data_IF_752011104703
#
_entry.id   IF_752011104703
#
_cell.length_a   1.000
_cell.length_b   1.000
_cell.length_c   1.000
_cell.angle_alpha   90.00
_cell.angle_beta   90.00
_cell.angle_gamma   90.00
#
_symmetry.space_group_name_H-M   'P 1'
#
loop_
_entity.id
_entity.type
_entity.pdbx_description
1 polymer ?
#
# COMPACT_ATOMS: atom_id res chain seq x y z
N UNK A 1 4.21 14.81 5.78
CA UNK A 1 5.30 13.50 5.18
C UNK A 1 4.10 12.64 4.94
N UNK A 2 4.40 11.56 3.41
CA UNK A 2 3.91 10.46 3.44
C UNK A 2 4.50 9.39 4.87
N UNK A 3 3.61 8.31 5.00
CA UNK A 3 3.64 7.54 5.82
C UNK A 3 4.86 7.08 5.36
N UNK A 4 5.18 6.05 4.60
CA UNK A 4 6.43 5.79 4.12
C UNK A 4 7.77 6.51 4.59
N UNK A 5 7.58 7.59 4.24
CA UNK A 5 8.59 8.79 4.73
C UNK A 5 8.56 8.61 5.77
N UNK A 6 8.26 8.64 6.81
CA UNK A 6 7.96 9.14 8.60
C UNK A 6 8.73 7.74 9.09
N UNK A 7 8.47 6.37 8.41
CA UNK A 7 8.73 5.17 9.06
C UNK A 7 10.03 4.85 8.67
N UNK A 8 10.79 5.74 7.47
CA UNK A 8 11.89 5.73 7.30
C UNK A 8 12.64 6.57 8.31
N UNK A 9 12.14 7.86 8.64
CA UNK A 9 12.90 8.82 9.45
C UNK A 9 12.88 8.75 10.87
N UNK A 10 11.54 7.82 11.53
CA UNK A 10 11.60 7.25 12.76
C UNK A 10 12.60 6.12 12.97
N UNK A 11 13.14 5.57 12.19
CA UNK A 11 14.14 4.34 11.80
C UNK A 11 13.48 3.36 11.90
N UNK A 12 12.39 2.26 11.42
CA UNK A 12 11.51 2.03 11.12
C UNK A 12 12.81 0.72 10.40
N UNK A 13 13.01 -0.87 10.85
CA UNK A 13 13.68 -1.35 10.18
C UNK A 13 13.72 -1.91 8.78
N UNK A 14 14.68 -2.19 7.76
CA UNK A 14 14.25 -2.23 6.70
C UNK A 14 14.10 -3.36 5.93
N UNK A 15 13.57 -4.48 6.80
CA UNK A 15 12.80 -5.95 6.71
C UNK A 15 11.37 -5.40 6.91
N UNK A 16 10.67 -4.18 7.78
CA UNK A 16 9.78 -3.76 7.95
C UNK A 16 9.32 -3.15 6.91
N UNK A 17 10.07 -2.47 6.34
CA UNK A 17 10.14 -1.69 4.94
C UNK A 17 9.75 -2.43 4.01
N UNK A 18 10.39 -3.64 3.72
CA UNK A 18 10.70 -4.35 2.30
C UNK A 18 9.43 -4.99 2.65
N UNK A 19 8.70 -5.41 3.94
CA UNK A 19 7.82 -5.93 3.63
C UNK A 19 5.99 -5.46 3.04
N UNK A 20 6.20 -3.59 3.66
CA UNK A 20 5.51 -2.89 3.19
C UNK A 20 5.31 -2.62 2.22
N UNK A 21 6.43 -3.13 1.30
CA UNK A 21 6.09 -2.89 -0.15
C UNK A 21 6.09 -3.59 -1.04
N UNK A 22 5.42 -5.24 -0.23
CA UNK A 22 4.61 -5.89 -0.61
C UNK A 22 3.29 -5.47 -1.18
N UNK A 23 2.98 -4.97 -0.13
CA UNK A 23 1.35 -3.96 -0.11
C UNK A 23 1.56 -3.19 -1.38
N UNK A 24 2.05 -2.31 -1.54
CA UNK A 24 2.78 -1.37 -2.54
C UNK A 24 2.57 -2.18 -3.88
N UNK A 25 3.16 -2.75 -4.24
CA UNK A 25 3.37 -3.86 -5.50
C UNK A 25 2.14 -4.53 -6.04
N UNK A 26 1.59 -5.31 -4.82
CA UNK A 26 0.09 -5.45 -5.23
C UNK A 26 -1.02 -4.61 -5.25
N UNK A 27 -1.25 -3.75 -4.60
CA UNK A 27 -1.88 -2.28 -4.51
C UNK A 27 -2.01 -1.72 -6.18
N UNK A 28 -0.61 -1.29 -6.40
CA UNK A 28 -0.40 -0.65 -8.09
C UNK A 28 -0.80 -1.43 -8.56
N UNK A 29 0.16 -3.26 -9.11
CA UNK A 29 -0.65 -3.82 -10.20
C UNK A 29 -2.22 -3.89 -10.22
N UNK A 30 -2.58 -3.97 -9.47
CA UNK A 30 -4.31 -3.91 -8.85
C UNK A 30 -4.87 -2.41 -9.89
N UNK A 31 -4.32 -1.63 -9.45
CA UNK A 31 -4.39 -0.25 -10.05
C UNK A 31 -3.99 0.00 -11.27
N UNK A 32 -2.94 0.24 -11.60
CA UNK A 32 -2.28 0.54 -13.01
C UNK A 32 -2.78 -0.66 -14.13
N UNK A 33 -3.00 -1.67 -13.81
CA UNK A 33 -3.76 -2.42 -15.00
C UNK A 33 -4.88 -2.00 -15.52
N UNK A 34 -5.73 -1.14 -14.62
CA UNK A 34 -6.76 -0.14 -15.37
C UNK A 34 -7.07 1.10 -15.58
N UNK A 35 -5.64 1.61 -15.35
CA UNK A 35 -5.04 3.26 -15.82
C UNK A 35 -4.01 2.81 -17.32
N UNK A 36 -3.49 1.95 -17.51
CA UNK A 36 -2.89 1.19 -18.53
C UNK A 36 -4.07 1.02 -19.47
N UNK A 37 -5.24 0.28 -19.15
CA UNK A 37 -6.51 -0.37 -20.12
C UNK A 37 -7.28 0.97 -20.81
N UNK A 38 -7.36 0.67 -22.07
CA UNK A 38 -8.10 2.01 -22.31
C UNK A 38 -9.68 1.98 -22.18
N UNK A 39 -10.49 0.87 -21.87
CA UNK A 39 -12.11 0.83 -21.97
C UNK A 39 -12.36 1.39 -20.96
N UNK A 40 -11.48 2.34 -19.82
CA UNK A 40 -12.01 2.24 -18.25
C UNK A 40 -13.09 1.28 -17.56
N UNK A 41 -12.60 -0.06 -17.67
CA UNK A 41 -13.51 -0.72 -17.10
C UNK A 41 -14.77 -1.53 -18.18
N UNK A 42 -15.23 -0.94 -18.87
CA UNK A 42 -16.47 -1.51 -20.07
C UNK A 42 -16.12 -2.76 -20.68
N UNK A 43 -14.87 -3.17 -21.08
CA UNK A 43 -14.72 -4.90 -21.41
C UNK A 43 -14.59 -5.80 -20.52
N UNK A 44 -14.77 -5.26 -19.21
CA UNK A 44 -15.00 -5.92 -18.07
C UNK A 44 -15.11 -5.19 -16.76
N UNK A 45 -16.39 -5.06 -16.66
CA UNK A 45 -16.76 -3.76 -15.26
C UNK A 45 -16.96 -4.63 -14.00
N UNK A 46 -17.16 -5.80 -13.74
CA UNK A 46 -17.40 -6.71 -12.91
C UNK A 46 -15.77 -7.13 -12.45
N UNK A 47 -14.56 -7.44 -13.24
CA UNK A 47 -13.28 -7.37 -12.63
C UNK A 47 -12.81 -6.04 -12.87
N UNK A 48 -12.69 -4.45 -12.77
CA UNK A 48 -12.52 -3.67 -12.88
C UNK A 48 -12.95 -3.20 -11.57
N UNK A 49 -13.88 -3.67 -10.96
CA UNK A 49 -14.60 -3.22 -9.84
C UNK A 49 -14.03 -4.29 -8.93
N UNK A 50 -13.72 -5.54 -9.12
CA UNK A 50 -13.24 -6.20 -8.26
C UNK A 50 -11.78 -5.93 -7.38
N UNK A 51 -10.98 -5.69 -8.49
CA UNK A 51 -9.33 -5.26 -8.76
C UNK A 51 -9.15 -4.10 -7.94
N UNK A 52 -9.83 -2.66 -8.40
CA UNK A 52 -9.98 -1.80 -7.40
C UNK A 52 -10.46 -1.82 -6.59
N UNK A 53 -11.37 -2.29 -5.94
CA UNK A 53 -11.65 -2.23 -4.43
C UNK A 53 -10.49 -3.25 -3.72
N UNK A 54 -10.22 -4.41 -3.91
CA UNK A 54 -8.64 -4.56 -4.05
C UNK A 54 -7.25 -3.69 -3.60
N UNK A 55 -7.15 -3.24 -4.71
CA UNK A 55 -6.04 -2.24 -4.61
C UNK A 55 -6.27 -1.19 -3.21
N UNK A 56 -7.70 -0.69 -3.37
CA UNK A 56 -7.57 0.03 -2.39
C UNK A 56 -7.23 -0.74 -1.05
N UNK A 57 -8.08 -1.51 -0.50
CA UNK A 57 -8.25 -2.35 0.91
C UNK A 57 -6.90 -2.84 0.84
N UNK A 58 -5.69 -3.28 -0.01
CA UNK A 58 -4.31 -3.41 -0.16
C UNK A 58 -3.97 -2.10 0.20
N UNK A 59 -3.76 -0.72 -0.06
CA UNK A 59 -3.46 -0.14 -0.15
C UNK A 59 -3.27 0.41 1.25
N UNK A 60 -4.88 0.58 1.74
CA UNK A 60 -5.00 0.60 3.67
C UNK A 60 -4.46 0.46 4.67
N UNK A 61 -3.89 -1.16 4.15
CA UNK A 61 -3.48 -2.54 4.85
C UNK A 61 -2.09 -2.42 4.35
N UNK A 62 -1.59 -1.45 3.66
CA UNK A 62 0.15 -0.97 3.92
C UNK A 62 0.23 0.22 4.40
N UNK A 63 -0.81 1.01 4.90
CA UNK A 63 -0.72 2.09 5.77
C UNK A 63 -0.88 1.84 6.99
N UNK A 64 -1.86 1.27 7.42
CA UNK A 64 -2.02 1.10 9.22
C UNK A 64 -0.88 0.40 9.18
N UNK A 65 -0.30 -0.68 8.53
CA UNK A 65 0.93 -1.91 8.45
C UNK A 65 2.38 -0.77 8.90
N UNK A 66 2.13 0.36 8.45
CA UNK A 66 3.95 1.28 8.52
C UNK A 66 3.34 1.94 9.74
N UNK A 67 2.07 2.34 9.85
CA UNK A 67 1.36 3.75 11.24
C UNK A 67 1.74 2.47 12.59
N UNK A 68 1.18 1.27 12.67
CA UNK A 68 1.70 0.49 13.50
C UNK A 68 3.12 0.50 13.76
N UNK A 69 3.86 -0.28 12.83
CA UNK A 69 5.72 0.03 12.38
C UNK A 69 6.25 1.48 13.32
N UNK A 70 5.69 2.06 12.95
CA UNK A 70 6.19 3.78 13.63
C UNK A 70 5.97 4.14 14.82
N UNK A 71 4.36 3.22 15.26
CA UNK A 71 4.67 3.31 17.14
C UNK A 71 5.02 2.54 17.88
N UNK A 72 5.21 1.29 17.34
CA UNK A 72 6.16 0.62 18.05
C UNK A 72 7.64 0.76 17.89
N UNK A 73 8.24 1.61 16.71
CA UNK A 73 9.59 1.97 17.18
C UNK A 73 9.76 3.73 17.47
N UNK A 74 8.63 4.50 17.82
CA UNK A 74 8.59 5.56 19.14
C UNK A 74 8.56 4.96 20.14
N UNK A 75 8.04 3.97 20.53
CA UNK A 75 7.80 3.22 21.98
C UNK A 75 8.69 2.66 22.25
N UNK A 76 9.41 2.36 21.26
CA UNK A 76 11.21 1.52 21.74
C UNK A 76 11.94 2.41 21.55
N UNK A 77 11.80 3.29 21.38
CA UNK A 77 12.37 4.86 21.72
C UNK A 77 12.62 5.89 23.02
N UNK A 78 11.62 5.70 23.82
CA UNK A 78 11.27 6.00 24.77
C UNK A 78 12.01 5.44 25.81
#
# INVERSE_FOLDING_TARGET
MRTFQLAKSVGVPEDILRESRKFHTRAHTKWEWWTAENSDGFHNPDQAKASLLESIQTSIDGVKFLEKAIEDRQKAAR
#
